data_IF_302449527390
#
_entry.id   IF_302449527390
#
_cell.length_a   1.000
_cell.length_b   1.000
_cell.length_c   1.000
_cell.angle_alpha   90.00
_cell.angle_beta   90.00
_cell.angle_gamma   90.00
#
_symmetry.space_group_name_H-M   'P 1'
#
loop_
_entity.id
_entity.type
_entity.pdbx_description
1 polymer ?
#
# COMPACT_ATOMS: atom_id res chain seq x y z
N UNK A 1 25.52 19.67 13.24
CA UNK A 1 25.38 18.78 12.12
C UNK A 1 23.84 18.29 11.65
N UNK A 2 23.29 18.88 11.38
CA UNK A 2 21.63 18.11 11.08
C UNK A 2 21.97 16.59 10.50
N UNK A 3 22.41 15.94 11.16
CA UNK A 3 22.25 14.29 10.43
C UNK A 3 21.35 14.14 9.41
N UNK A 4 21.92 13.90 8.04
CA UNK A 4 20.58 13.40 7.14
C UNK A 4 19.77 12.82 7.23
N UNK A 5 18.44 13.56 7.65
CA UNK A 5 17.17 12.49 7.67
C UNK A 5 17.03 11.87 6.80
N UNK A 6 16.62 9.90 7.20
CA UNK A 6 16.39 9.12 6.31
C UNK A 6 14.80 9.75 5.43
N UNK A 7 14.78 9.86 4.23
CA UNK A 7 13.81 9.80 3.38
C UNK A 7 12.78 8.95 3.14
N UNK A 8 11.99 9.00 3.68
CA UNK A 8 10.83 7.63 4.07
C UNK A 8 9.45 7.72 3.26
N UNK A 9 9.28 6.67 2.69
CA UNK A 9 8.19 6.80 1.93
C UNK A 9 7.12 5.71 1.85
N UNK A 10 5.95 5.86 1.80
CA UNK A 10 4.71 5.19 2.33
C UNK A 10 4.31 4.79 1.14
N UNK A 11 4.40 3.53 -0.09
CA UNK A 11 3.64 3.35 -1.33
C UNK A 11 2.67 2.41 -1.74
N UNK A 12 1.56 3.00 -2.40
CA UNK A 12 -0.15 2.67 -2.42
C UNK A 12 -0.03 2.34 -4.11
N UNK A 13 -0.44 1.36 -4.59
CA UNK A 13 -1.22 1.33 -6.00
C UNK A 13 -2.33 1.51 -5.95
N UNK A 14 -2.98 2.33 -6.96
CA UNK A 14 -4.27 2.13 -7.62
C UNK A 14 -4.60 1.81 -8.92
N UNK A 15 -5.22 0.48 -8.72
CA UNK A 15 -5.09 0.15 -10.36
C UNK A 15 -6.44 -0.21 -10.58
N UNK A 16 -6.99 -0.33 -11.60
CA UNK A 16 -7.84 -0.78 -12.18
C UNK A 16 -7.89 -2.54 -13.07
N UNK A 17 -8.51 -3.32 -11.91
CA UNK A 17 -8.40 -4.79 -12.90
C UNK A 17 -9.39 -5.01 -14.29
N UNK A 18 -8.71 -6.23 -14.82
CA UNK A 18 -9.76 -6.15 -16.08
C UNK A 18 -10.74 -7.39 -15.81
N UNK A 19 -11.80 -6.48 -15.42
CA UNK A 19 -13.12 -7.24 -15.07
C UNK A 19 -13.92 -6.79 -15.94
N UNK A 20 -15.54 -7.75 -15.75
CA UNK A 20 -16.33 -6.91 -17.10
C UNK A 20 -17.51 -6.31 -16.13
N UNK A 21 -17.10 -5.75 -15.00
CA UNK A 21 -17.68 -4.73 -14.16
C UNK A 21 -16.97 -3.74 -13.48
N UNK A 22 -16.88 -2.58 -13.26
CA UNK A 22 -15.57 -1.87 -12.35
C UNK A 22 -15.99 -2.55 -11.17
N UNK A 23 -14.52 -2.90 -10.40
CA UNK A 23 -14.75 -3.25 -9.14
C UNK A 23 -15.52 -2.15 -8.07
N UNK A 24 -15.78 -2.34 -6.63
CA UNK A 24 -15.87 -1.60 -5.51
C UNK A 24 -14.66 -0.55 -5.76
N UNK A 25 -14.39 0.76 -6.59
CA UNK A 25 -13.86 1.59 -6.69
C UNK A 25 -14.32 2.91 -5.65
N UNK A 26 -15.47 3.24 -5.26
CA UNK A 26 -16.19 3.63 -4.18
C UNK A 26 -14.99 3.64 -3.06
N UNK A 27 -15.06 2.15 -2.66
CA UNK A 27 -13.74 2.05 -1.46
C UNK A 27 -12.38 2.54 -1.39
N UNK A 28 -12.06 2.33 -2.63
CA UNK A 28 -10.42 2.69 -3.01
C UNK A 28 -10.19 4.02 -2.93
N UNK A 29 -11.11 4.91 -3.56
CA UNK A 29 -11.54 6.62 -3.82
C UNK A 29 -11.55 6.64 -2.79
N UNK A 30 -12.65 6.51 -1.80
CA UNK A 30 -13.08 7.15 -0.54
C UNK A 30 -11.63 7.02 0.18
N UNK A 31 -11.20 5.80 0.01
CA UNK A 31 -9.30 5.67 1.10
C UNK A 31 -8.70 6.23 1.36
N UNK A 32 -8.40 6.90 -0.21
CA UNK A 32 -7.15 8.03 -0.24
C UNK A 32 -7.36 9.34 0.34
N UNK A 33 -8.35 9.54 0.90
CA UNK A 33 -8.38 10.84 1.99
C UNK A 33 -8.07 10.18 3.39
N UNK A 34 -8.67 9.42 3.69
CA UNK A 34 -8.09 8.80 4.95
C UNK A 34 -6.21 8.53 5.54
N UNK A 35 -6.32 7.67 3.90
CA UNK A 35 -4.74 7.08 4.07
C UNK A 35 -3.87 8.47 4.39
N UNK A 36 -4.26 9.62 3.70
CA UNK A 36 -3.46 10.43 3.86
C UNK A 36 -3.66 11.07 4.83
N UNK A 37 -4.53 11.26 5.73
CA UNK A 37 -4.61 11.81 7.17
C UNK A 37 -4.19 11.01 7.95
N UNK A 38 -4.25 9.81 7.92
CA UNK A 38 -3.48 8.79 8.94
C UNK A 38 -2.26 8.82 8.63
N UNK A 39 -2.00 9.06 7.61
CA UNK A 39 -0.15 9.23 6.84
C UNK A 39 0.40 10.26 7.84
N UNK A 40 -0.16 11.71 7.76
CA UNK A 40 -0.16 12.73 8.65
C UNK A 40 0.00 12.40 9.83
N UNK A 41 -1.11 11.78 10.59
CA UNK A 41 -0.94 11.78 11.93
C UNK A 41 0.06 10.58 12.49
N UNK A 42 0.65 9.35 12.05
CA UNK A 42 1.18 8.41 12.13
C UNK A 42 2.86 8.64 11.68
N UNK A 43 3.10 9.10 10.70
CA UNK A 43 3.75 9.30 10.14
C UNK A 43 4.39 9.85 9.89
N UNK A 44 4.81 11.13 10.26
CA UNK A 44 4.67 12.55 9.72
C UNK A 44 6.68 12.74 9.18
N UNK A 45 6.39 13.53 7.97
CA UNK A 45 7.56 13.72 7.31
C UNK A 45 7.42 12.42 6.43
N UNK A 46 7.03 11.73 6.34
CA UNK A 46 6.60 10.18 5.44
C UNK A 46 5.97 10.98 4.09
N UNK A 47 6.36 10.73 2.73
CA UNK A 47 6.16 10.88 1.33
C UNK A 47 4.91 9.87 0.93
N UNK A 48 4.30 10.32 0.88
CA UNK A 48 2.92 9.24 0.47
C UNK A 48 2.69 9.08 -1.07
N UNK A 49 3.50 7.80 -1.45
CA UNK A 49 3.71 7.90 -2.90
C UNK A 49 2.59 6.46 -3.33
N UNK A 50 1.53 7.55 -4.42
CA UNK A 50 0.92 6.58 -4.80
C UNK A 50 0.99 6.50 -6.60
N UNK A 51 1.46 5.06 -6.89
CA UNK A 51 1.33 4.38 -8.68
C UNK A 51 -0.05 4.59 -9.19
N UNK A 52 -0.41 5.68 -9.93
CA UNK A 52 -1.67 5.25 -10.41
C UNK A 52 -1.65 4.53 -11.84
N UNK A 53 -2.65 3.49 -11.93
CA UNK A 53 -2.86 3.00 -13.26
C UNK A 53 -2.89 4.19 -14.89
N UNK A 54 -2.70 3.99 -15.61
CA UNK A 54 -3.22 5.13 -16.57
C UNK A 54 -4.68 4.94 -17.54
N UNK A 55 -5.21 4.12 -17.14
CA UNK A 55 -6.61 3.76 -17.53
C UNK A 55 -7.35 5.19 -16.34
N UNK A 56 -6.61 5.58 -15.12
CA UNK A 56 -7.19 6.92 -14.35
C UNK A 56 -6.93 8.01 -15.59
N UNK A 57 -7.86 9.13 -15.40
CA UNK A 57 -7.41 10.23 -16.11
C UNK A 57 -6.17 11.25 -15.28
N UNK A 58 -6.04 11.81 -16.53
CA UNK A 58 -4.77 12.96 -15.79
C UNK A 58 -5.58 14.25 -14.89
N UNK A 59 -6.40 13.95 -14.94
CA UNK A 59 -7.52 15.07 -14.04
C UNK A 59 -7.80 14.21 -12.67
N UNK A 60 -8.01 13.20 -12.50
CA UNK A 60 -7.97 12.11 -11.41
C UNK A 60 -6.69 12.41 -10.96
N UNK A 61 -5.53 12.36 -11.40
CA UNK A 61 -4.41 12.06 -10.95
C UNK A 61 -3.72 14.03 -10.57
N UNK A 62 -4.26 14.90 -10.64
CA UNK A 62 -4.37 15.96 -10.30
C UNK A 62 -5.29 16.64 -8.79
N UNK A 63 -6.27 15.57 -8.94
CA UNK A 63 -7.32 15.48 -7.58
C UNK A 63 -6.93 14.71 -6.67
N UNK A 64 -6.15 14.03 -6.79
CA UNK A 64 -5.40 13.19 -6.05
C UNK A 64 -3.74 13.73 -5.39
N UNK A 65 -3.00 14.48 -6.52
CA UNK A 65 -1.63 15.15 -6.18
C UNK A 65 -2.48 16.54 -4.77
N UNK A 66 -3.36 17.09 -5.46
CA UNK A 66 -4.11 17.90 -4.65
C UNK A 66 -4.64 17.49 -2.85
N UNK A 67 -4.93 16.21 -2.67
CA UNK A 67 -4.74 16.05 -1.49
C UNK A 67 -3.63 15.38 -0.82
N UNK A 68 -2.58 15.63 -1.69
CA UNK A 68 -1.14 15.50 -0.62
C UNK A 68 -0.57 14.66 -1.37
N UNK A 69 -0.75 13.57 -2.29
CA UNK A 69 0.21 12.75 -1.97
C UNK A 69 1.20 12.70 -3.68
N UNK A 70 1.86 12.42 -3.42
CA UNK A 70 2.88 12.14 -4.80
C UNK A 70 2.42 11.63 -5.88
N UNK A 71 1.95 12.00 -7.51
CA UNK A 71 1.33 10.58 -7.85
C UNK A 71 2.56 10.51 -8.69
N UNK A 72 2.55 9.00 -9.12
CA UNK A 72 3.39 8.82 -10.22
C UNK A 72 1.94 7.91 -11.05
N UNK A 73 1.93 8.95 -12.58
CA UNK A 73 0.80 8.15 -13.54
C UNK A 73 1.35 6.90 -14.39
N UNK A 74 1.47 5.98 -14.43
CA UNK A 74 1.33 5.14 -15.23
C UNK A 74 1.11 5.00 -16.70
N UNK A 75 1.49 4.36 -17.56
CA UNK A 75 0.85 4.43 -18.45
C UNK A 75 -0.40 2.64 -18.48
N UNK A 76 -1.24 3.06 -19.04
CA UNK A 76 -2.64 1.80 -19.40
C UNK A 76 -1.83 0.39 -18.84
N UNK A 77 -2.24 -0.28 -18.04
CA UNK A 77 -2.21 -1.45 -17.26
C UNK A 77 -1.57 -2.86 -19.01
N UNK A 78 -0.85 -3.57 -19.26
CA UNK A 78 -0.84 -3.85 -19.97
C UNK A 78 -1.72 -5.82 -20.15
N UNK A 79 -2.75 -5.95 -20.85
CA UNK A 79 -3.52 -7.16 -20.44
C UNK A 79 -2.91 -8.39 -20.67
N UNK A 80 -1.73 -8.12 -21.41
CA UNK A 80 -0.62 -9.52 -20.98
C UNK A 80 0.01 -9.57 -20.20
N UNK A 81 0.35 -8.79 -19.02
CA UNK A 81 0.79 -9.21 -17.66
C UNK A 81 -0.18 -9.31 -16.93
N UNK A 82 0.34 -10.30 -16.25
CA UNK A 82 -0.73 -10.23 -14.57
C UNK A 82 -1.22 -9.43 -13.58
N UNK A 83 -2.43 -9.87 -13.55
CA UNK A 83 -3.06 -8.88 -12.74
C UNK A 83 -2.31 -7.99 -10.93
N UNK A 84 -1.05 -8.95 -10.45
CA UNK A 84 -0.56 -8.37 -9.57
C UNK A 84 0.69 -7.69 -10.16
N UNK A 85 1.12 -7.83 -11.38
CA UNK A 85 2.19 -6.81 -12.16
C UNK A 85 1.83 -5.50 -12.01
N UNK A 86 0.83 -5.06 -12.27
CA UNK A 86 0.11 -4.12 -11.95
C UNK A 86 -0.49 -3.72 -10.57
N UNK A 87 -0.91 -4.09 -9.67
CA UNK A 87 -0.77 -4.39 -8.28
C UNK A 87 0.73 -3.84 -7.58
N UNK A 88 1.72 -4.58 -8.32
CA UNK A 88 3.31 -4.29 -7.79
C UNK A 88 3.52 -3.30 -8.51
N UNK A 89 3.01 -2.21 -8.69
CA UNK A 89 3.89 -1.00 -9.44
C UNK A 89 4.15 -0.15 -8.07
N UNK A 90 3.91 -0.56 -6.81
CA UNK A 90 4.20 0.34 -5.65
C UNK A 90 5.84 -0.01 -5.37
N UNK A 91 6.09 -1.23 -5.98
CA UNK A 91 7.83 -1.73 -5.97
C UNK A 91 8.62 -0.47 -6.26
N UNK A 92 7.91 0.51 -7.50
CA UNK A 92 8.94 1.24 -8.13
C UNK A 92 9.52 2.09 -7.37
N UNK A 93 8.68 2.66 -5.88
CA UNK A 93 9.19 3.61 -5.08
C UNK A 93 10.48 2.66 -4.47
N UNK A 94 11.37 1.66 -4.77
CA UNK A 94 12.53 1.51 -4.41
C UNK A 94 13.30 2.10 -5.72
N UNK A 95 13.39 2.16 -6.30
CA UNK A 95 14.09 2.98 -7.65
C UNK A 95 14.43 4.43 -7.18
N UNK A 96 13.18 4.94 -6.95
CA UNK A 96 13.00 6.63 -6.75
C UNK A 96 14.65 6.76 -5.94
N UNK A 97 15.62 7.55 -6.04
CA UNK A 97 17.23 8.54 -5.45
C UNK A 97 16.41 9.17 -4.36
N UNK A 98 14.96 9.53 -4.52
CA UNK A 98 14.36 10.11 -3.30
C UNK A 98 14.29 9.40 -1.92
N UNK A 99 14.09 8.27 -2.01
CA UNK A 99 13.67 7.44 -1.00
C UNK A 99 14.77 6.85 -0.57
N UNK A 100 15.04 6.72 1.11
CA UNK A 100 16.10 5.65 1.22
C UNK A 100 15.16 4.58 2.41
N UNK A 101 14.33 4.89 2.35
CA UNK A 101 13.52 3.72 3.34
C UNK A 101 11.84 3.72 2.90
N UNK A 102 11.12 2.69 2.11
CA UNK A 102 9.75 2.06 2.16
C UNK A 102 9.40 1.18 2.65
N UNK A 103 7.50 1.51 3.24
CA UNK A 103 7.09 0.71 2.82
C UNK A 103 5.76 0.50 1.83
N UNK A 104 5.59 -0.84 1.81
CA UNK A 104 4.25 -1.21 0.88
C UNK A 104 2.77 -0.76 1.57
N UNK A 105 1.67 -0.52 1.52
CA UNK A 105 0.73 -0.74 1.50
C UNK A 105 -0.25 -0.92 0.70
N UNK A 106 -1.60 -1.70 1.17
CA UNK A 106 -2.71 -1.96 0.08
C UNK A 106 -3.68 -0.45 1.03
N UNK A 107 -4.32 0.29 -0.08
CA UNK A 107 -5.21 1.29 0.00
C UNK A 107 -6.58 1.47 0.97
N UNK A 108 -7.31 -0.10 1.11
CA UNK A 108 -8.17 -0.56 1.58
C UNK A 108 -7.80 -0.66 3.29
N UNK A 109 -6.47 -0.84 3.63
CA UNK A 109 -6.06 -0.75 4.91
C UNK A 109 -5.74 0.32 5.33
N UNK A 110 -6.28 0.64 6.77
CA UNK A 110 -5.84 1.88 7.72
C UNK A 110 -4.57 1.77 7.73
N UNK A 111 -4.26 3.53 8.24
CA UNK A 111 -2.96 3.31 9.45
C UNK A 111 -3.31 3.23 10.45
N UNK A 112 -2.45 2.92 11.55
CA UNK A 112 -2.96 2.57 12.70
C UNK A 112 -1.66 3.11 13.71
N UNK A 113 -1.46 3.39 15.17
CA UNK A 113 -0.54 3.68 15.60
C UNK A 113 0.24 1.94 15.83
N UNK A 114 -0.73 0.95 15.66
CA UNK A 114 0.13 -0.49 15.72
C UNK A 114 0.99 -0.07 14.63
N UNK A 115 0.79 0.20 13.58
CA UNK A 115 1.76 0.34 12.16
C UNK A 115 3.19 1.51 12.53
N UNK A 116 2.50 2.57 13.03
CA UNK A 116 3.81 3.29 13.31
C UNK A 116 4.62 2.81 14.65
N UNK A 117 4.37 2.15 15.49
CA UNK A 117 5.13 1.45 16.28
C UNK A 117 6.06 0.44 16.16
N UNK A 118 5.36 -0.42 15.17
CA UNK A 118 6.01 -1.34 14.43
C UNK A 118 7.00 -1.02 13.82
N UNK A 119 6.88 0.16 12.65
CA UNK A 119 7.93 0.78 11.89
C UNK A 119 8.85 1.78 12.95
N UNK A 120 8.73 2.14 13.98
CA UNK A 120 9.31 3.07 14.29
C UNK A 120 10.71 1.72 15.41
N UNK A 121 10.22 0.42 15.56
CA UNK A 121 10.91 -0.79 16.47
C UNK A 121 11.82 -1.30 15.65
N UNK A 122 11.23 -1.26 13.93
CA UNK A 122 12.22 -1.85 12.99
C UNK A 122 13.23 -0.76 12.86
N UNK A 123 12.51 0.51 12.93
CA UNK A 123 13.72 1.86 12.07
C UNK A 123 15.08 1.58 13.09
N UNK A 124 14.83 1.53 14.86
CA UNK A 124 15.19 1.10 15.87
C UNK A 124 16.68 0.17 16.15
N UNK A 125 16.19 -0.99 15.42
CA UNK A 125 16.40 -2.24 15.26
C UNK A 125 18.22 -1.92 14.03
N UNK A 126 18.12 -1.57 13.43
CA UNK A 126 18.67 -1.76 12.50
C UNK A 126 18.71 -2.77 10.82
N UNK A 127 17.74 -3.23 11.33
CA UNK A 127 17.58 -4.23 10.53
C UNK A 127 16.96 -3.61 9.19
N UNK A 128 16.92 -4.57 8.11
CA UNK A 128 17.29 -3.96 6.47
C UNK A 128 15.68 -3.88 6.28
N UNK A 129 15.11 -4.92 6.40
CA UNK A 129 13.68 -5.19 6.31
C UNK A 129 12.64 -5.43 7.64
N UNK A 130 11.71 -5.08 7.07
CA UNK A 130 10.24 -5.68 7.86
C UNK A 130 8.74 -6.40 7.44
N UNK A 131 8.79 -7.24 8.07
CA UNK A 131 6.80 -7.90 7.88
C UNK A 131 6.38 -7.45 9.26
N UNK A 132 5.07 -7.23 8.63
CA UNK A 132 4.09 -7.71 10.15
C UNK A 132 2.83 -8.57 9.43
N UNK A 133 2.75 -9.57 10.68
CA UNK A 133 1.64 -10.34 10.93
C UNK A 133 0.54 -9.99 11.99
N UNK A 134 -0.07 -9.15 12.13
CA UNK A 134 -1.13 -8.81 13.22
C UNK A 134 -2.54 -9.59 13.19
N UNK A 135 -2.48 -10.59 11.95
CA UNK A 135 -4.00 -11.54 12.29
C UNK A 135 -3.87 -12.79 12.22
N UNK A 136 -4.11 -13.69 12.65
CA UNK A 136 -4.35 -15.30 12.25
C UNK A 136 -4.81 -15.45 10.57
N UNK A 137 -5.19 -14.68 10.26
CA UNK A 137 -6.04 -14.39 8.51
C UNK A 137 -4.65 -14.26 7.83
N UNK A 138 -3.60 -13.52 8.20
CA UNK A 138 -2.40 -13.44 7.67
C UNK A 138 -1.36 -14.79 7.31
N UNK A 139 -1.43 -15.06 6.03
CA UNK A 139 -1.19 -16.88 6.07
C UNK A 139 0.04 -16.56 4.58
N UNK A 140 0.25 -15.70 4.79
CA UNK A 140 1.41 -15.75 3.55
C UNK A 140 2.65 -14.78 3.89
N UNK A 141 4.11 -15.87 3.89
CA UNK A 141 5.20 -15.41 4.03
C UNK A 141 5.51 -13.77 3.97
N UNK A 142 5.16 -13.23 3.54
CA UNK A 142 5.02 -11.98 3.41
C UNK A 142 3.66 -11.10 2.56
N UNK A 143 3.11 -10.80 3.32
CA UNK A 143 1.65 -9.76 3.06
C UNK A 143 2.37 -8.36 2.19
N UNK A 144 1.72 -8.70 1.54
CA UNK A 144 1.85 -7.50 0.24
C UNK A 144 1.29 -5.95 0.96
N UNK A 145 0.30 -5.68 1.36
CA UNK A 145 0.65 -4.46 2.19
C UNK A 145 1.09 -4.64 3.79
N UNK A 146 1.97 -5.18 4.62
CA UNK A 146 2.62 -5.00 5.36
C UNK A 146 4.34 -5.67 5.46
N UNK A 147 4.79 -5.12 5.16
CA UNK A 147 6.09 -5.05 4.60
C UNK A 147 7.06 -3.92 4.39
N UNK A 148 8.22 -3.55 4.15
CA UNK A 148 9.00 -2.42 4.35
C UNK A 148 10.34 -2.60 4.10
N UNK A 149 11.46 -2.02 3.99
CA UNK A 149 12.82 -1.75 3.65
C UNK A 149 13.41 -0.97 3.31
N UNK A 150 14.93 -0.95 3.39
CA UNK A 150 15.66 0.10 2.67
C UNK A 150 15.65 0.08 1.02
N UNK A 151 15.63 0.89 0.80
CA UNK A 151 15.99 0.92 -0.73
C UNK A 151 17.22 0.41 -1.40
N UNK A 152 17.98 0.99 -0.87
CA UNK A 152 19.74 0.19 -1.60
C UNK A 152 19.66 -1.69 -1.20
N UNK A 153 19.24 -1.99 0.28
CA UNK A 153 19.22 -3.52 0.14
C UNK A 153 18.43 -3.96 -0.38
N UNK A 154 17.11 -3.24 -0.68
CA UNK A 154 16.18 -3.78 -2.04
C UNK A 154 16.60 -4.13 -3.31
N UNK A 155 17.53 -2.85 -3.39
CA UNK A 155 17.96 -3.19 -5.21
C UNK A 155 19.06 -3.93 -5.07
N UNK A 156 19.75 -3.72 -3.83
CA UNK A 156 20.87 -4.82 -3.86
C UNK A 156 20.85 -6.26 -4.47
N UNK A 157 20.04 -6.99 -3.14
CA UNK A 157 19.08 -8.05 -2.86
C UNK A 157 18.77 -8.99 -4.38
N UNK A 158 17.68 -8.31 -4.88
CA UNK A 158 16.72 -8.87 -5.44
C UNK A 158 16.26 -8.10 -6.82
N UNK A 159 16.84 -6.71 -7.12
CA UNK A 159 16.44 -5.75 -7.91
C UNK A 159 18.04 -4.90 -8.55
N UNK A 160 18.77 -5.69 -8.57
CA UNK A 160 20.11 -5.28 -9.24
C UNK A 160 20.08 -4.35 -10.68
N UNK A 161 19.33 -4.74 -11.25
CA UNK A 161 18.53 -4.47 -12.54
C UNK A 161 17.89 -3.34 -12.26
N UNK A 162 17.53 -3.15 -11.06
CA UNK A 162 15.37 -1.92 -10.99
C UNK A 162 14.79 -2.71 -11.14
N UNK A 163 13.74 -2.42 -10.34
CA UNK A 163 12.54 -2.97 -10.62
C UNK A 163 11.74 -3.54 -11.41
N UNK A 164 11.38 -2.34 -12.40
CA UNK A 164 11.16 -2.85 -13.62
C UNK A 164 11.58 -3.96 -14.42
N UNK A 165 13.08 -4.23 -14.49
CA UNK A 165 13.61 -5.55 -15.05
C UNK A 165 13.18 -6.64 -14.32
N UNK A 166 13.38 -6.66 -12.85
CA UNK A 166 12.52 -7.40 -11.85
C UNK A 166 11.43 -7.67 -12.02
N UNK A 167 10.21 -6.95 -12.39
CA UNK A 167 8.74 -7.48 -12.38
C UNK A 167 8.61 -7.77 -13.74
N UNK A 168 9.59 -7.82 -15.18
CA UNK A 168 9.76 -8.23 -16.38
C UNK A 168 9.80 -9.91 -16.05
N UNK A 169 11.01 -10.11 -15.10
CA UNK A 169 11.56 -11.25 -14.94
C UNK A 169 10.63 -12.34 -14.55
N UNK A 170 9.64 -11.28 -13.10
CA UNK A 170 8.95 -12.37 -12.33
C UNK A 170 7.83 -12.15 -13.28
N UNK A 171 6.90 -11.84 -13.55
CA UNK A 171 5.81 -11.55 -15.27
C UNK A 171 6.43 -12.68 -16.26
N UNK A 172 8.12 -13.39 -16.73
CA UNK A 172 7.57 -14.57 -17.28
C UNK A 172 8.02 -16.01 -16.61
N UNK A 173 8.33 -15.65 -15.22
CA UNK A 173 8.71 -16.95 -14.35
C UNK A 173 7.20 -17.29 -12.99
N UNK A 174 6.57 -16.27 -12.78
CA UNK A 174 5.60 -16.40 -11.48
C UNK A 174 4.10 -16.89 -12.57
N UNK A 175 3.77 -17.71 -11.77
CA UNK A 175 2.35 -18.03 -12.05
C UNK A 175 1.65 -16.42 -12.33
N UNK A 176 0.97 -16.22 -13.49
CA UNK A 176 -0.38 -15.63 -13.97
C UNK A 176 -1.46 -15.29 -13.02
N UNK A 177 -1.63 -16.71 -12.55
CA UNK A 177 -3.26 -16.70 -11.92
C UNK A 177 -2.62 -16.38 -10.59
N UNK A 178 -1.29 -16.42 -9.79
CA UNK A 178 -1.54 -16.01 -8.52
C UNK A 178 -1.68 -14.03 -8.31
N UNK A 179 -1.81 -13.87 -7.03
CA UNK A 179 -1.51 -12.60 -6.13
C UNK A 179 -0.33 -12.06 -6.43
N UNK A 180 0.07 -10.82 -5.85
CA UNK A 180 0.85 -10.05 -5.46
C UNK A 180 1.87 -10.47 -4.63
N UNK A 181 1.07 -11.36 -3.55
CA UNK A 181 1.80 -11.67 -2.23
C UNK A 181 2.43 -13.39 -3.06
N UNK A 182 2.19 -13.86 -4.29
CA UNK A 182 2.62 -15.14 -4.60
C UNK A 182 3.78 -14.94 -5.50
N UNK A 183 3.81 -13.46 -5.85
CA UNK A 183 5.26 -12.72 -6.22
C UNK A 183 5.79 -12.57 -5.30
N UNK A 184 5.70 -12.18 -4.20
CA UNK A 184 6.72 -11.91 -3.38
C UNK A 184 7.06 -13.31 -2.57
N UNK A 185 6.26 -13.95 -2.13
CA UNK A 185 6.37 -15.35 -1.85
C UNK A 185 7.98 -15.63 -2.74
N UNK A 186 7.91 -15.83 -3.87
CA UNK A 186 8.67 -16.47 -5.06
C UNK A 186 10.02 -15.77 -5.23
N UNK A 187 9.62 -14.88 -5.31
CA UNK A 187 10.90 -13.62 -6.15
C UNK A 187 11.26 -12.71 -4.93
N UNK A 188 10.63 -12.18 -4.13
CA UNK A 188 11.06 -11.57 -2.99
C UNK A 188 11.78 -11.95 -1.75
N UNK A 189 10.76 -12.70 -1.09
CA UNK A 189 10.96 -13.28 0.24
C UNK A 189 12.35 -13.98 0.29
N UNK A 190 12.66 -15.15 -1.05
CA UNK A 190 13.98 -15.97 -0.76
C UNK A 190 15.26 -15.05 -0.46
N UNK A 191 15.10 -13.75 -1.33
CA UNK A 191 16.65 -12.56 -1.11
C UNK A 191 16.42 -11.87 0.50
N UNK A 192 15.20 -11.97 1.56
CA UNK A 192 15.22 -10.72 2.27
C UNK A 192 15.10 -11.61 3.82
N UNK A 193 14.34 -13.08 3.50
CA UNK A 193 14.04 -13.46 4.66
C UNK A 193 14.96 -13.70 6.21
N UNK A 194 16.38 -14.13 5.77
CA UNK A 194 17.39 -14.03 6.74
C UNK A 194 17.81 -12.52 6.47
N UNK A 195 17.30 -11.16 6.43
CA UNK A 195 17.40 -9.95 6.76
C UNK A 195 16.43 -9.26 7.18
N UNK A 196 14.93 -9.70 7.26
CA UNK A 196 13.75 -9.42 7.83
C UNK A 196 13.76 -9.20 9.50
N UNK A 197 13.33 -8.00 10.02
CA UNK A 197 12.14 -8.44 11.48
C UNK A 197 10.60 -8.46 11.31
N UNK A 198 10.75 -9.85 11.64
CA UNK A 198 9.52 -10.16 11.60
C UNK A 198 8.36 -10.12 12.98
N UNK A 199 7.41 -8.87 12.95
CA UNK A 199 6.59 -8.87 13.95
C UNK A 199 5.03 -9.59 13.34
N UNK A 200 5.18 -10.42 14.32
CA UNK A 200 4.01 -11.72 14.45
C UNK A 200 3.39 -11.75 15.74
N UNK A 201 2.52 -11.61 15.71
CA UNK A 201 0.93 -11.92 16.67
C UNK A 201 0.83 -13.12 17.55
N UNK A 202 0.12 -13.77 16.14
CA UNK A 202 0.09 -15.27 16.21
C UNK A 202 1.44 -15.96 16.72
N UNK A 203 2.74 -15.76 16.64
CA UNK A 203 3.07 -16.53 16.33
C UNK A 203 3.59 -17.58 16.08
N UNK A 204 2.76 -17.67 14.80
CA UNK A 204 3.13 -19.06 13.83
C UNK A 204 3.92 -18.75 12.98
N UNK A 205 4.55 -17.86 13.01
CA UNK A 205 5.80 -17.44 11.85
C UNK A 205 7.15 -17.81 12.66
N UNK A 206 7.03 -16.68 13.89
CA UNK A 206 8.38 -17.09 14.79
C UNK A 206 9.10 -18.44 14.99
N UNK A 207 7.99 -19.40 14.80
CA UNK A 207 7.94 -21.05 15.38
C UNK A 207 9.31 -21.18 14.65
N UNK A 208 9.23 -20.72 13.17
CA UNK A 208 9.74 -21.41 11.76
C UNK A 208 10.93 -20.56 11.33
N UNK A 209 10.85 -19.50 11.84
CA UNK A 209 12.26 -18.38 11.08
C UNK A 209 12.93 -17.99 11.92
N UNK A 210 12.94 -18.24 13.33
CA UNK A 210 13.74 -18.32 14.51
C UNK A 210 15.11 -17.15 14.65
N UNK A 211 15.23 -16.08 13.89
CA UNK A 211 16.07 -15.31 13.87
C UNK A 211 16.31 -13.52 13.87
N UNK A 212 15.19 -13.52 13.66
CA UNK A 212 14.30 -12.02 13.87
C UNK A 212 12.79 -11.92 14.03
N UNK A 213 12.03 -12.72 14.89
CA UNK A 213 10.97 -12.54 14.98
C UNK A 213 10.28 -11.91 16.65
N UNK A 214 9.65 -11.02 16.52
CA UNK A 214 9.32 -10.75 18.13
C UNK A 214 8.18 -10.37 18.04
N UNK A 215 7.44 -10.34 19.67
CA UNK A 215 6.04 -10.76 19.65
C UNK A 215 5.30 -8.59 18.94
N UNK A 216 4.30 -8.61 18.67
CA UNK A 216 3.82 -7.71 18.27
C UNK A 216 3.32 -6.28 19.34
N UNK A 217 4.00 -5.46 18.80
CA UNK A 217 4.04 -4.28 19.57
C UNK A 217 2.63 -3.74 20.25
N UNK A 218 2.55 -3.49 21.93
CA UNK A 218 1.15 -3.95 22.20
C UNK A 218 0.17 -4.80 22.05
N UNK A 219 0.43 -6.66 21.64
CA UNK A 219 -0.49 -7.70 22.02
C UNK A 219 -0.65 -7.09 23.32
N UNK A 220 -2.00 -7.95 23.56
CA UNK A 220 -2.74 -7.88 25.25
C UNK A 220 -2.37 -8.42 26.38
N UNK A 221 -1.02 -8.82 26.10
CA UNK A 221 -0.40 -8.45 27.18
C UNK A 221 0.55 -7.67 27.99
N UNK A 222 0.27 -6.84 26.85
CA UNK A 222 0.62 -5.25 27.50
C UNK A 222 0.06 -4.43 28.38
N UNK A 223 -1.32 -4.82 28.39
CA UNK A 223 -2.66 -3.92 29.07
C UNK A 223 -3.08 -2.82 28.09
N UNK A 224 -2.42 -2.43 27.52
CA UNK A 224 -3.03 -1.67 25.85
C UNK A 224 -3.96 -1.93 25.04
N UNK A 225 -4.97 -1.93 25.30
CA UNK A 225 -5.80 -2.33 23.59
C UNK A 225 -5.83 -1.12 23.28
N UNK A 226 -5.34 -1.53 21.67
CA UNK A 226 -5.26 -0.73 20.36
C UNK A 226 -6.10 -1.72 19.59
N UNK A 227 -7.77 -1.59 19.37
CA UNK A 227 -8.62 -1.58 18.30
C UNK A 227 -8.19 -2.09 17.02
N UNK A 228 -8.45 -3.33 16.10
CA UNK A 228 -8.35 -3.55 14.92
C UNK A 228 -6.94 -3.80 15.12
N UNK A 229 -6.20 -4.12 13.85
CA UNK A 229 -4.86 -5.04 13.74
C UNK A 229 -4.42 -4.58 12.10
N UNK A 230 -3.11 -4.61 12.50
CA UNK A 230 -2.34 -3.50 10.81
C UNK A 230 -3.00 -4.63 9.65
N UNK A 231 -3.31 -4.13 8.47
CA UNK A 231 -3.78 -4.69 7.36
C UNK A 231 -5.38 -4.81 7.46
N UNK A 232 -6.09 -4.44 8.34
CA UNK A 232 -7.35 -4.36 8.34
C UNK A 232 -8.03 -3.69 6.93
N UNK A 233 -9.21 -4.76 6.43
CA UNK A 233 -9.52 -3.99 5.69
C UNK A 233 -10.72 -3.42 5.92
N UNK A 234 -10.23 -1.85 5.57
CA UNK A 234 -11.87 -1.45 6.22
C UNK A 234 -13.34 -0.80 5.57
N UNK A 235 -13.62 -1.75 5.44
CA UNK A 235 -15.16 -1.82 4.58
C UNK A 235 -15.56 -0.18 4.98
N UNK A 236 -16.80 0.32 4.20
CA UNK A 236 -17.29 1.18 4.26
C UNK A 236 -18.26 1.36 5.67
N UNK A 237 -17.86 0.44 6.63
CA UNK A 237 -18.33 0.91 8.05
C UNK A 237 -17.16 1.13 8.68
N UNK A 238 -17.44 2.52 9.13
CA UNK A 238 -16.67 3.57 10.12
C UNK A 238 -15.06 4.07 9.85
N UNK A 239 -14.86 4.65 8.87
CA UNK A 239 -14.09 5.52 9.18
C UNK A 239 -14.28 6.32 10.55
N UNK A 240 -13.95 6.65 11.50
CA UNK A 240 -13.85 7.50 12.79
C UNK A 240 -13.04 8.91 12.33
N UNK A 241 -12.91 9.63 13.01
CA UNK A 241 -14.00 10.66 13.21
C UNK A 241 -14.11 11.70 12.28
N UNK A 242 -15.30 12.76 12.92
CA UNK A 242 -15.54 14.04 12.16
C UNK A 242 -14.50 14.41 11.32
N UNK A 243 -13.44 15.00 10.93
CA UNK A 243 -12.24 15.69 10.27
C UNK A 243 -12.28 14.90 9.05
N UNK A 244 -12.68 13.64 8.97
CA UNK A 244 -12.57 13.23 7.79
C UNK A 244 -14.15 12.87 6.54
N UNK A 245 -14.90 13.32 7.24
CA UNK A 245 -16.31 13.64 6.20
C UNK A 245 -16.18 15.44 5.50
N UNK A 246 -15.48 16.12 6.78
CA UNK A 246 -15.43 17.45 5.55
C UNK A 246 -14.53 17.06 4.39
N UNK A 247 -13.70 16.67 4.88
CA UNK A 247 -12.81 16.20 3.30
C UNK A 247 -12.99 15.30 2.22
N UNK A 248 -13.99 14.65 2.90
CA UNK A 248 -14.26 13.53 1.34
C UNK A 248 -15.32 14.61 1.05
N UNK A 249 -16.19 15.37 1.23
CA UNK A 249 -16.52 16.35 0.47
C UNK A 249 -15.78 17.35 -0.57
N UNK A 250 -15.14 17.45 -0.33
CA UNK A 250 -13.85 17.80 -1.08
C UNK A 250 -13.51 17.61 -2.28
N UNK A 251 -13.22 15.99 -2.03
CA UNK A 251 -13.08 15.37 -2.55
C UNK A 251 -14.05 14.78 -3.94
N UNK A 252 -15.25 14.67 -3.44
CA UNK A 252 -16.46 14.64 -4.21
C UNK A 252 -16.79 15.66 -4.94
N UNK A 253 -16.56 16.89 -4.57
CA UNK A 253 -16.85 17.90 -4.81
C UNK A 253 -16.04 18.45 -6.51
N UNK A 254 -14.17 17.74 -6.23
CA UNK A 254 -13.49 17.74 -7.14
C UNK A 254 -13.67 16.50 -8.37
N UNK A 255 -14.27 15.69 -7.93
CA UNK A 255 -14.98 14.60 -8.95
C UNK A 255 -16.08 14.61 -9.63
N UNK A 256 -16.72 16.00 -9.09
CA UNK A 256 -18.47 16.09 -9.89
C UNK A 256 -17.66 16.91 -11.16
N UNK A 257 -16.67 17.56 -11.30
CA UNK A 257 -16.19 18.20 -12.25
C UNK A 257 -15.31 17.62 -12.81
N UNK A 258 -14.58 16.31 -12.86
CA UNK A 258 -13.77 15.57 -13.34
C UNK A 258 -13.62 14.25 -13.88
N UNK A 259 -13.39 14.25 -15.33
CA UNK A 259 -13.42 12.16 -15.38
C UNK A 259 -12.75 11.67 -14.76
N UNK A 260 -13.14 10.55 -14.24
CA UNK A 260 -12.37 9.60 -13.37
C UNK A 260 -11.71 8.67 -14.33
N UNK A 261 -12.14 8.39 -15.03
CA UNK A 261 -11.63 7.35 -16.18
C UNK A 261 -11.22 7.73 -17.52
N UNK A 262 -10.37 7.23 -18.12
CA UNK A 262 -9.86 7.44 -19.76
C UNK A 262 -11.01 6.69 -20.80
N UNK A 263 -11.39 4.96 -20.27
CA UNK A 263 -12.49 4.85 -20.87
C UNK A 263 -13.90 4.87 -20.50
N UNK A 264 -14.94 4.99 -21.88
CA UNK A 264 -15.55 5.67 -21.78
C UNK A 264 -16.71 4.86 -21.17
N UNK A 265 -16.37 3.55 -21.57
CA UNK A 265 -17.40 2.22 -20.91
C UNK A 265 -16.84 2.28 -19.42
N UNK A 266 -15.98 2.33 -18.86
CA UNK A 266 -15.28 2.68 -17.08
C UNK A 266 -16.01 3.55 -16.65
N UNK A 267 -16.23 4.84 -17.30
CA UNK A 267 -16.61 6.33 -16.55
C UNK A 267 -17.95 6.30 -16.41
N UNK A 268 -18.46 5.25 -17.52
CA UNK A 268 -20.09 5.22 -17.38
C UNK A 268 -20.07 3.78 -16.17
N UNK A 269 -19.85 3.60 -16.09
CA UNK A 269 -19.93 2.35 -14.57
C UNK A 269 -19.75 2.74 -13.79
N UNK A 270 -18.85 4.04 -13.78
CA UNK A 270 -18.46 4.61 -12.32
C UNK A 270 -19.71 5.59 -12.27
N UNK A 271 -20.01 6.08 -13.33
CA UNK A 271 -21.30 7.01 -12.52
C UNK A 271 -22.90 6.29 -12.76
N UNK A 272 -22.78 5.35 -12.63
CA UNK A 272 -24.18 4.47 -12.99
C UNK A 272 -24.22 3.95 -11.32
N UNK A 273 -22.97 3.45 -11.05
CA UNK A 273 -23.17 2.62 -9.40
C UNK A 273 -22.23 3.17 -8.37
N UNK A 274 -20.91 3.23 -8.76
CA UNK A 274 -19.58 3.38 -7.68
C UNK A 274 -20.06 4.60 -7.17
N UNK A 275 -20.16 5.60 -8.13
CA UNK A 275 -20.35 7.38 -7.38
C UNK A 275 -21.22 8.06 -6.90
N UNK A 276 -22.89 7.17 -7.36
CA UNK A 276 -23.55 7.61 -6.39
C UNK A 276 -23.73 7.27 -4.79
N UNK A 277 -22.52 5.94 -4.66
CA UNK A 277 -22.56 5.36 -3.37
C UNK A 277 -21.36 6.77 -2.60
N UNK A 278 -20.13 6.76 -3.55
CA UNK A 278 -19.51 7.57 -2.84
C UNK A 278 -19.83 9.26 -2.39
N UNK A 279 -20.16 9.34 -3.38
CA UNK A 279 -21.05 10.71 -3.46
C UNK A 279 -22.17 11.20 -2.24
N UNK A 280 -22.84 9.68 -1.49
CA UNK A 280 -23.84 9.76 -0.49
C UNK A 280 -23.15 9.56 -0.13
N UNK A 281 -21.65 8.79 0.82
CA UNK A 281 -20.46 8.62 1.40
C UNK A 281 -20.30 9.80 2.32
N UNK A 282 -20.06 10.80 0.82
CA UNK A 282 -19.31 12.05 1.27
C UNK A 282 -20.18 13.30 1.68
N UNK A 283 -21.57 13.32 1.58
CA UNK A 283 -22.49 14.05 1.35
C UNK A 283 -23.01 14.19 3.18
#
# INVERSE_FOLDING_TARGET
MAGNQARCAIAYTLYVPYSKALPKMDRYLTALQARRVEAVRHFPGWDVRLYLDGRFTKGMADVIRQLGYTVVHLPPSDRSLPEWHHVSSRLRVIDDPGVDVFMMRDLDSALSPRDAISVWVWLSSGVEFHAMHDHPHHKDVLMAGMWGGRSEAARRRFAPRGIDAFLAEAAANVDHRGNDQLLLTKAVWPHIEGNTLHMDMPQTYCKYDGKLCVPFPMAPHSGQVIDGFVGEVVASKALMPRPVDVECKALAEGLDKTAVFEEADLQQQWVKDAWPRMRSFCN
#
